data_IF_034456512305
#
_entry.id   IF_034456512305
#
_cell.length_a   1.000
_cell.length_b   1.000
_cell.length_c   1.000
_cell.angle_alpha   90.00
_cell.angle_beta   90.00
_cell.angle_gamma   90.00
#
_symmetry.space_group_name_H-M   'P 1'
#
loop_
_entity.id
_entity.type
_entity.pdbx_description
1 polymer ?
#
# COMPACT_ATOMS: atom_id res chain seq x y z
N UNK A 1 -9.60 12.86 23.02
CA UNK A 1 -9.85 13.23 21.60
C UNK A 1 -9.70 11.11 21.59
N UNK A 2 -10.65 10.99 20.84
CA UNK A 2 -10.67 9.94 20.83
C UNK A 2 -10.16 9.09 19.75
N UNK A 3 -10.06 9.93 18.85
CA UNK A 3 -9.43 9.56 17.48
C UNK A 3 -7.91 8.65 17.41
N UNK A 4 -6.76 9.57 18.63
CA UNK A 4 -5.83 8.57 19.14
C UNK A 4 -5.88 7.44 19.89
N UNK A 5 -7.10 6.60 19.89
CA UNK A 5 -7.20 5.01 20.15
C UNK A 5 -7.50 4.44 19.45
N UNK A 6 -7.61 4.95 18.08
CA UNK A 6 -7.73 3.88 16.34
C UNK A 6 -6.54 4.44 15.62
N UNK A 7 -6.17 5.61 15.63
CA UNK A 7 -5.07 5.86 14.76
C UNK A 7 -3.77 7.09 15.55
N UNK A 8 -3.03 6.40 14.47
CA UNK A 8 -1.83 6.78 14.98
C UNK A 8 -1.55 8.38 14.63
N UNK A 9 -0.76 9.00 15.78
CA UNK A 9 -0.71 10.93 15.33
C UNK A 9 -0.19 10.90 14.05
N UNK A 10 0.78 9.68 13.62
CA UNK A 10 1.69 9.88 12.02
C UNK A 10 0.54 9.86 11.29
N UNK A 11 -0.81 9.46 11.21
CA UNK A 11 -1.89 9.31 10.17
C UNK A 11 -2.90 10.50 9.81
N UNK A 12 -2.53 11.59 10.87
CA UNK A 12 -3.33 12.79 11.10
C UNK A 12 -2.30 13.87 10.29
N UNK A 13 -1.05 13.74 11.00
CA UNK A 13 0.19 14.87 10.74
C UNK A 13 0.73 14.18 10.07
N UNK A 14 0.94 13.35 9.18
CA UNK A 14 1.65 12.91 7.71
C UNK A 14 0.46 12.59 6.47
N UNK A 15 0.21 14.26 6.01
CA UNK A 15 -0.60 14.03 5.31
C UNK A 15 -0.02 13.60 3.75
N UNK A 16 1.26 13.92 3.50
CA UNK A 16 1.94 13.33 2.20
C UNK A 16 3.48 13.11 2.52
N UNK A 17 4.35 12.04 2.13
CA UNK A 17 5.54 12.05 2.03
C UNK A 17 6.09 12.28 0.94
N UNK A 18 7.53 11.82 0.63
CA UNK A 18 8.11 12.40 -0.19
C UNK A 18 8.16 13.90 -0.93
N UNK A 19 7.77 14.80 -0.43
CA UNK A 19 8.00 15.75 -0.57
C UNK A 19 8.88 17.35 -0.64
N UNK A 20 8.58 18.19 -1.84
CA UNK A 20 9.87 19.09 -1.74
C UNK A 20 10.45 18.75 -3.12
N UNK A 21 10.03 18.38 -3.90
CA UNK A 21 10.44 17.86 -5.41
C UNK A 21 11.08 16.61 -5.66
N UNK A 22 11.93 15.94 -4.19
CA UNK A 22 12.42 14.58 -4.99
C UNK A 22 11.47 13.41 -4.50
N UNK A 23 11.53 12.76 -5.63
CA UNK A 23 10.51 11.55 -5.69
C UNK A 23 11.29 10.04 -5.08
N UNK A 24 10.29 9.41 -4.43
CA UNK A 24 10.61 8.20 -4.40
C UNK A 24 10.08 7.13 -5.23
N UNK A 25 10.90 6.25 -4.88
CA UNK A 25 10.32 5.04 -5.92
C UNK A 25 9.33 4.33 -5.22
N UNK A 26 8.20 3.51 -5.88
CA UNK A 26 7.16 3.57 -5.12
C UNK A 26 7.03 2.25 -6.46
N UNK A 27 7.37 1.61 -7.28
CA UNK A 27 7.33 0.20 -7.91
C UNK A 27 8.59 0.24 -8.30
N UNK A 28 9.39 -1.01 -8.38
CA UNK A 28 10.50 -1.97 -9.03
C UNK A 28 10.30 -2.98 -9.48
N UNK A 29 10.20 -3.58 -10.97
CA UNK A 29 10.13 -4.09 -10.96
C UNK A 29 11.31 -4.66 -12.41
N UNK A 30 11.88 -5.68 -11.47
CA UNK A 30 13.46 -6.34 -11.86
C UNK A 30 13.23 -7.32 -13.65
N UNK A 31 12.14 -7.52 -13.49
CA UNK A 31 11.74 -8.04 -14.47
C UNK A 31 12.23 -8.13 -15.75
N UNK A 32 11.91 -6.87 -16.08
CA UNK A 32 12.05 -6.07 -17.59
C UNK A 32 13.65 -5.95 -17.73
N UNK A 33 14.36 -6.00 -16.79
CA UNK A 33 15.88 -5.51 -16.67
C UNK A 33 16.62 -6.75 -17.94
N UNK A 34 17.58 -5.83 -17.98
CA UNK A 34 18.70 -6.53 -19.38
C UNK A 34 18.77 -6.32 -20.64
N UNK A 35 17.74 -4.63 -20.98
CA UNK A 35 17.67 -4.43 -22.60
C UNK A 35 18.65 -3.82 -23.06
N UNK A 36 19.18 -4.06 -23.98
CA UNK A 36 20.49 -3.09 -24.96
C UNK A 36 19.95 -2.76 -26.07
N UNK A 37 20.60 -1.57 -26.99
CA UNK A 37 20.34 -0.88 -27.73
C UNK A 37 20.76 -1.51 -28.84
N UNK A 38 20.70 -1.10 -29.81
CA UNK A 38 21.04 -2.18 -31.43
C UNK A 38 22.43 -1.97 -31.50
N UNK A 39 23.12 -1.24 -30.98
CA UNK A 39 25.16 -1.15 -30.53
C UNK A 39 25.56 -2.40 -29.60
N UNK A 40 23.86 -3.05 -28.66
CA UNK A 40 24.41 -3.93 -27.67
C UNK A 40 25.00 -3.18 -26.17
N UNK A 41 24.56 -1.94 -26.25
CA UNK A 41 24.97 -1.01 -25.10
C UNK A 41 23.52 -0.97 -24.15
N UNK A 42 23.86 -0.52 -22.81
CA UNK A 42 22.81 -0.44 -22.10
C UNK A 42 21.85 1.09 -21.82
N UNK A 43 20.74 0.45 -21.73
CA UNK A 43 19.92 1.48 -22.05
C UNK A 43 19.40 2.05 -20.76
N UNK A 44 18.86 3.52 -20.88
CA UNK A 44 18.84 4.12 -20.21
C UNK A 44 17.28 5.06 -20.45
N UNK A 45 15.93 5.23 -19.74
CA UNK A 45 15.02 5.86 -20.21
C UNK A 45 14.55 6.44 -19.05
N UNK A 46 13.98 7.99 -19.30
CA UNK A 46 13.79 9.18 -18.36
C UNK A 46 12.76 9.40 -18.93
N UNK A 47 11.91 9.70 -17.62
CA UNK A 47 10.57 10.62 -17.65
C UNK A 47 10.37 11.93 -18.46
N UNK A 48 9.44 13.20 -18.71
CA UNK A 48 9.99 14.20 -19.17
C UNK A 48 10.51 15.55 -18.12
N UNK A 49 10.41 14.91 -17.07
CA UNK A 49 10.87 15.42 -15.53
C UNK A 49 12.51 14.96 -15.20
N UNK A 50 13.09 13.98 -16.50
CA UNK A 50 14.78 13.61 -16.20
C UNK A 50 15.01 12.78 -15.49
N UNK A 51 13.48 12.09 -14.66
CA UNK A 51 13.92 10.66 -13.55
C UNK A 51 13.77 9.51 -14.91
N UNK A 52 14.78 8.80 -14.30
CA UNK A 52 14.90 7.16 -14.59
C UNK A 52 13.46 6.53 -14.08
N UNK A 53 13.17 6.23 -15.31
CA UNK A 53 11.99 4.98 -15.35
C UNK A 53 12.07 3.60 -15.60
N UNK A 54 13.76 3.76 -16.77
CA UNK A 54 13.78 2.34 -16.79
C UNK A 54 15.94 2.44 -16.79
N UNK A 55 16.02 1.20 -16.52
CA UNK A 55 17.76 1.11 -16.43
C UNK A 55 17.90 -0.22 -16.90
N UNK A 56 18.37 -0.52 -18.02
CA UNK A 56 19.29 -1.85 -18.01
C UNK A 56 19.92 -2.85 -17.17
N UNK A 57 19.92 -1.88 -16.09
CA UNK A 57 20.78 -3.03 -14.52
C UNK A 57 19.57 -2.84 -13.44
N UNK A 58 18.33 -2.66 -13.79
CA UNK A 58 17.68 -2.64 -12.86
C UNK A 58 15.95 -2.95 -13.39
N UNK A 59 16.02 -2.92 -14.58
CA UNK A 59 14.67 -2.37 -15.15
C UNK A 59 13.68 -1.31 -14.86
N UNK A 60 12.71 -1.53 -14.75
CA UNK A 60 11.26 -0.30 -14.17
C UNK A 60 11.08 0.09 -13.11
N UNK A 61 10.59 1.56 -12.84
CA UNK A 61 10.41 2.12 -11.75
C UNK A 61 9.33 3.43 -12.22
N UNK A 62 8.53 2.98 -11.14
CA UNK A 62 7.70 4.17 -10.82
C UNK A 62 8.02 4.79 -9.56
N UNK A 63 8.57 6.75 -9.93
CA UNK A 63 8.57 7.49 -9.05
C UNK A 63 7.61 7.91 -8.89
N UNK A 64 7.19 8.83 -7.59
CA UNK A 64 6.21 9.72 -7.25
C UNK A 64 6.75 10.55 -6.31
N UNK A 65 6.42 11.82 -6.02
CA UNK A 65 6.45 13.19 -5.05
C UNK A 65 5.03 13.41 -4.44
N UNK A 66 4.85 13.80 -2.98
CA UNK A 66 3.45 14.21 -2.32
C UNK A 66 2.77 13.28 -2.71
N UNK A 67 3.13 11.68 -2.24
CA UNK A 67 2.33 10.39 -2.06
C UNK A 67 1.38 10.70 -0.78
N UNK A 68 0.51 10.15 -0.94
CA UNK A 68 -0.29 10.12 -0.15
C UNK A 68 0.30 9.10 0.19
N UNK A 69 0.14 8.28 1.92
CA UNK A 69 0.12 7.16 2.34
C UNK A 69 -0.65 6.35 2.24
N UNK A 70 -0.73 5.21 2.04
CA UNK A 70 -1.53 3.97 2.71
C UNK A 70 -1.92 3.49 3.74
N UNK A 71 -2.96 3.68 4.32
CA UNK A 71 -3.39 3.33 5.78
C UNK A 71 -3.71 1.95 6.04
N UNK A 72 -2.90 1.28 7.30
CA UNK A 72 -3.41 -0.60 7.36
C UNK A 72 -3.20 -0.34 8.94
N UNK A 73 -3.96 -1.32 9.67
CA UNK A 73 -3.62 -1.86 10.79
C UNK A 73 -2.49 -2.37 11.23
N UNK A 74 -1.98 -1.61 12.36
CA UNK A 74 -0.63 -1.68 12.75
C UNK A 74 -0.51 -2.27 14.44
N UNK A 75 0.29 -3.35 15.11
CA UNK A 75 0.47 -3.01 16.30
C UNK A 75 2.20 -3.21 16.80
N UNK A 76 2.98 -2.43 15.96
CA UNK A 76 4.17 -2.68 16.07
C UNK A 76 5.25 -4.14 15.70
N UNK A 77 4.53 -5.08 14.95
CA UNK A 77 4.82 -6.30 14.94
C UNK A 77 5.05 -6.58 12.87
N UNK A 78 6.41 -6.70 12.94
CA UNK A 78 7.05 -7.28 11.50
C UNK A 78 7.25 -8.58 11.43
N UNK A 79 6.89 -9.49 10.40
CA UNK A 79 7.34 -10.71 10.24
C UNK A 79 8.12 -10.41 8.59
N UNK A 80 9.54 -10.88 9.03
CA UNK A 80 10.33 -10.78 7.64
C UNK A 80 9.95 -12.29 7.27
N UNK A 81 10.20 -12.04 5.45
CA UNK A 81 10.96 -12.89 4.60
C UNK A 81 11.80 -13.02 4.66
N UNK A 82 12.42 -14.29 4.90
CA UNK A 82 14.02 -15.10 5.11
C UNK A 82 14.65 -15.64 4.03
N UNK A 83 15.62 -15.64 3.68
CA UNK A 83 16.36 -15.94 2.69
C UNK A 83 15.79 -17.70 2.45
N UNK A 84 15.60 -18.62 3.44
CA UNK A 84 15.49 -19.96 3.79
C UNK A 84 13.54 -20.35 3.39
N UNK A 85 12.95 -19.30 3.23
CA UNK A 85 11.40 -19.57 3.57
C UNK A 85 11.20 -19.36 2.12
N UNK A 86 10.02 -20.42 2.34
CA UNK A 86 9.33 -20.59 0.95
C UNK A 86 8.64 -19.79 0.48
N UNK A 87 8.25 -19.19 -0.75
CA UNK A 87 7.54 -18.69 -1.25
C UNK A 87 5.90 -19.37 -2.08
N UNK A 88 4.84 -18.67 -1.81
CA UNK A 88 3.81 -19.36 -2.98
C UNK A 88 3.67 -18.75 -4.20
N UNK A 89 4.55 -18.94 -5.10
CA UNK A 89 3.59 -17.60 -6.56
C UNK A 89 2.65 -17.69 -6.55
N UNK A 90 1.67 -18.23 -6.59
CA UNK A 90 0.12 -18.34 -6.93
C UNK A 90 -1.02 -17.44 -6.36
N UNK A 91 -0.09 -17.00 -4.60
CA UNK A 91 -0.97 -15.92 -3.50
C UNK A 91 0.31 -14.65 -3.44
N UNK A 92 0.07 -13.78 -5.03
CA UNK A 92 0.66 -12.73 -5.09
C UNK A 92 0.03 -11.69 -4.68
N UNK A 93 0.68 -10.32 -4.16
CA UNK A 93 1.96 -9.98 -4.27
C UNK A 93 2.63 -10.78 -3.09
N UNK A 94 4.00 -11.12 -3.05
CA UNK A 94 4.50 -12.00 -1.38
C UNK A 94 5.35 -10.58 -0.81
N UNK A 95 4.90 -10.79 0.15
CA UNK A 95 4.98 -9.82 1.34
C UNK A 95 6.98 -9.85 1.35
N UNK A 96 7.79 -8.81 1.31
CA UNK A 96 9.30 -9.02 1.65
C UNK A 96 8.92 -9.07 3.27
N UNK A 97 8.30 -8.08 3.54
CA UNK A 97 7.97 -8.52 5.56
C UNK A 97 6.13 -8.22 5.45
N UNK A 98 5.40 -8.31 6.12
CA UNK A 98 4.57 -8.54 6.48
C UNK A 98 3.73 -7.62 7.87
N UNK A 99 2.84 -6.48 8.00
CA UNK A 99 2.68 -6.35 8.85
C UNK A 99 1.86 -7.22 9.50
N UNK A 100 2.03 -6.87 11.22
CA UNK A 100 0.76 -7.45 12.32
C UNK A 100 -0.30 -6.47 12.72
N UNK A 101 -1.70 -6.65 13.04
CA UNK A 101 -2.42 -6.09 13.58
C UNK A 101 -3.93 -6.23 13.14
N UNK A 102 -4.76 -5.71 14.02
CA UNK A 102 -6.09 -5.91 13.32
C UNK A 102 -7.12 -5.05 14.07
N UNK A 103 -7.82 -4.34 14.10
CA UNK A 103 -8.95 -4.03 14.51
C UNK A 103 -9.56 -4.31 16.02
N UNK A 104 -9.10 -5.84 16.34
CA UNK A 104 -9.75 -6.87 17.25
C UNK A 104 -8.82 -7.01 18.05
N UNK A 105 -7.79 -6.93 17.94
CA UNK A 105 -6.35 -7.23 18.76
C UNK A 105 -6.12 -6.54 19.98
N UNK A 106 -7.29 -5.25 20.34
CA UNK A 106 -7.19 -4.37 21.13
C UNK A 106 -5.99 -3.43 20.96
N UNK A 107 -5.03 -3.62 20.41
CA UNK A 107 -3.51 -2.85 20.79
C UNK A 107 -2.83 -2.00 19.39
N UNK A 108 -3.57 -2.88 18.13
CA UNK A 108 -3.67 -2.04 17.26
C UNK A 108 -4.01 -0.37 16.70
N UNK A 109 -3.11 0.20 16.19
CA UNK A 109 -3.75 1.50 15.80
C UNK A 109 -3.59 1.53 13.86
N UNK A 110 -4.22 2.49 13.30
CA UNK A 110 -4.22 2.44 11.94
C UNK A 110 -3.05 3.63 11.71
N UNK A 111 -1.96 3.25 10.95
CA UNK A 111 -0.88 3.47 10.54
C UNK A 111 -0.49 4.03 8.98
N UNK A 112 0.23 5.29 8.64
CA UNK A 112 0.26 5.67 7.36
C UNK A 112 1.81 4.88 7.00
N UNK A 113 1.08 4.41 6.10
CA UNK A 113 2.61 3.38 5.06
C UNK A 113 2.54 3.80 3.88
N UNK A 114 4.29 3.60 3.33
CA UNK A 114 4.90 3.46 2.22
C UNK A 114 4.54 1.90 1.42
N UNK A 115 3.91 1.80 1.20
CA UNK A 115 4.07 0.74 0.22
C UNK A 115 4.98 0.55 -1.04
N UNK A 116 6.03 0.08 -1.20
CA UNK A 116 6.82 -0.43 -2.30
C UNK A 116 6.46 -1.73 -2.98
N UNK A 117 5.97 -1.52 -4.05
CA UNK A 117 5.57 -3.02 -4.92
C UNK A 117 6.76 -2.83 -6.17
N UNK A 118 6.86 -4.24 -6.31
CA UNK A 118 7.97 -4.45 -7.12
C UNK A 118 7.77 -5.93 -8.30
N UNK A 119 8.30 -6.40 -8.67
CA UNK A 119 8.71 -8.22 -9.14
C UNK A 119 10.73 -8.10 -9.09
N UNK A 120 10.68 -9.56 -8.53
CA UNK A 120 12.01 -9.52 -7.94
C UNK A 120 12.48 -11.19 -8.15
N UNK A 121 13.60 -11.60 -9.07
CA UNK A 121 14.05 -13.20 -8.95
C UNK A 121 13.53 -13.71 -7.88
N UNK A 122 13.35 -15.08 -7.90
CA UNK A 122 12.96 -16.48 -6.77
C UNK A 122 13.68 -17.61 -7.93
N UNK A 123 13.98 -18.04 -6.92
CA UNK A 123 14.25 -20.09 -7.01
C UNK A 123 13.47 -20.78 -7.90
N UNK A 124 12.84 -21.16 -9.00
CA UNK A 124 11.35 -21.54 -9.65
C UNK A 124 11.36 -23.24 -9.47
N UNK A 125 12.39 -23.47 -8.79
CA UNK A 125 12.09 -24.90 -8.06
C UNK A 125 12.77 -25.15 -6.35
N UNK A 126 13.44 -23.99 -5.90
CA UNK A 126 13.69 -23.85 -4.36
C UNK A 126 12.51 -23.04 -4.03
N UNK A 127 11.93 -22.44 -4.65
CA UNK A 127 10.50 -21.80 -4.26
C UNK A 127 10.83 -20.72 -3.46
N UNK A 128 11.70 -20.10 -3.31
CA UNK A 128 12.65 -18.86 -2.58
C UNK A 128 12.96 -17.61 -2.80
N UNK A 129 13.09 -16.49 -2.69
CA UNK A 129 13.63 -15.43 -2.65
C UNK A 129 15.26 -15.94 -3.38
N UNK A 130 15.73 -15.16 -3.99
CA UNK A 130 17.22 -15.26 -4.28
C UNK A 130 18.07 -13.79 -3.87
N UNK A 131 19.28 -14.29 -3.74
CA UNK A 131 20.38 -12.66 -3.22
C UNK A 131 21.18 -12.90 -4.54
N UNK A 132 20.83 -11.70 -5.31
CA UNK A 132 21.45 -12.12 -6.66
C UNK A 132 23.00 -11.12 -6.26
N UNK A 133 24.59 -11.49 -7.00
CA UNK A 133 25.41 -10.62 -6.88
C UNK A 133 24.94 -9.48 -8.09
N UNK A 134 24.42 -8.31 -7.50
CA UNK A 134 24.16 -7.01 -8.67
C UNK A 134 25.51 -6.29 -8.77
N UNK A 135 26.50 -5.86 -8.21
CA UNK A 135 27.77 -5.27 -8.04
C UNK A 135 28.79 -5.52 -8.16
N UNK A 136 29.70 -5.39 -8.59
CA UNK A 136 31.27 -5.89 -8.90
C UNK A 136 31.62 -5.76 -10.27
N UNK A 137 32.67 -5.16 -10.40
CA UNK A 137 33.97 -5.49 -11.36
C UNK A 137 34.07 -6.79 -11.92
N UNK A 138 33.65 -7.85 -11.82
CA UNK A 138 33.74 -8.85 -12.27
C UNK A 138 32.61 -9.73 -13.21
N UNK A 139 32.94 -11.18 -13.65
CA UNK A 139 32.20 -11.85 -14.31
C UNK A 139 31.00 -12.32 -14.21
N UNK A 140 29.73 -12.04 -13.08
CA UNK A 140 29.00 -12.72 -12.35
C UNK A 140 28.36 -11.46 -12.19
N UNK A 141 28.46 -10.01 -11.68
CA UNK A 141 28.38 -8.85 -11.27
C UNK A 141 26.82 -8.31 -12.73
N UNK A 142 25.47 -8.68 -12.32
CA UNK A 142 24.37 -8.57 -13.21
C UNK A 142 24.63 -6.99 -13.26
N UNK A 143 24.95 -5.86 -13.11
CA UNK A 143 24.81 -4.94 -13.54
C UNK A 143 25.81 -4.21 -14.54
N UNK A 144 27.14 -5.34 -14.73
CA UNK A 144 28.09 -5.26 -15.76
C UNK A 144 27.59 -6.25 -16.64
N UNK A 145 27.03 -7.60 -16.64
CA UNK A 145 26.96 -8.30 -17.50
C UNK A 145 25.77 -8.91 -17.90
N UNK A 146 24.92 -7.67 -17.35
CA UNK A 146 23.27 -8.63 -17.27
C UNK A 146 23.01 -9.68 -17.70
N UNK A 147 23.20 -10.06 -16.71
CA UNK A 147 23.21 -12.62 -17.11
C UNK A 147 22.76 -12.66 -15.36
N UNK A 148 21.01 -12.61 -15.42
CA UNK A 148 20.70 -13.21 -14.09
C UNK A 148 21.27 -14.57 -13.52
N UNK A 149 21.45 -15.41 -14.59
CA UNK A 149 22.07 -16.86 -13.75
C UNK A 149 23.09 -16.89 -13.22
N UNK A 150 23.76 -16.09 -13.83
CA UNK A 150 25.00 -16.19 -13.16
C UNK A 150 25.22 -15.26 -12.00
N UNK A 151 24.28 -14.10 -11.97
CA UNK A 151 24.73 -13.33 -10.85
C UNK A 151 24.18 -13.71 -9.34
N UNK A 152 22.29 -14.53 -9.80
CA UNK A 152 21.89 -15.47 -8.89
C UNK A 152 22.53 -16.77 -8.24
N UNK A 153 23.71 -17.20 -9.52
CA UNK A 153 24.12 -18.83 -8.73
C UNK A 153 25.64 -18.00 -7.74
N UNK A 154 26.13 -16.93 -8.69
CA UNK A 154 27.25 -16.51 -7.56
C UNK A 154 26.87 -15.65 -6.04
N UNK A 155 25.27 -15.05 -6.05
CA UNK A 155 25.29 -14.67 -5.13
C UNK A 155 24.31 -15.49 -3.87
N UNK A 156 24.17 -16.46 -4.34
CA UNK A 156 23.41 -17.96 -3.30
C UNK A 156 24.67 -18.48 -3.49
N UNK A 157 25.57 -18.86 -3.80
CA UNK A 157 26.79 -19.46 -3.83
C UNK A 157 27.22 -18.95 -2.52
N UNK A 158 27.38 -17.90 -2.35
CA UNK A 158 28.09 -16.59 -1.23
C UNK A 158 27.41 -16.40 -0.24
N UNK A 159 26.34 -16.54 -0.41
CA UNK A 159 25.56 -16.66 0.52
C UNK A 159 24.88 -18.19 1.75
N UNK A 160 25.94 -19.06 1.29
CA UNK A 160 25.20 -20.54 1.52
C UNK A 160 24.44 -20.89 1.40
N UNK A 161 23.53 -20.72 -0.13
CA UNK A 161 22.13 -21.43 -0.18
C UNK A 161 22.12 -21.96 -1.11
N UNK A 162 21.21 -23.13 -1.42
CA UNK A 162 20.98 -24.03 -2.96
C UNK A 162 20.50 -22.87 -4.03
N UNK A 163 21.11 -22.96 -4.87
CA UNK A 163 20.34 -22.73 -6.65
C UNK A 163 20.01 -23.58 -7.14
N UNK A 164 18.76 -23.65 -7.85
CA UNK A 164 18.65 -24.57 -8.79
C UNK A 164 18.99 -24.61 -10.09
N UNK A 165 19.56 -23.88 -10.63
CA UNK A 165 20.10 -23.23 -11.94
C UNK A 165 18.48 -22.79 -12.57
N UNK A 166 17.14 -22.76 -11.99
CA UNK A 166 15.74 -22.17 -13.34
C UNK A 166 15.65 -20.99 -11.55
N UNK A 167 15.17 -20.02 -11.99
CA UNK A 167 14.49 -18.41 -12.02
C UNK A 167 13.56 -18.14 -12.73
N UNK A 168 12.31 -17.42 -11.62
CA UNK A 168 11.52 -16.55 -12.80
C UNK A 168 11.15 -15.38 -11.67
N UNK A 169 10.34 -14.64 -11.98
CA UNK A 169 10.05 -13.19 -10.99
C UNK A 169 8.41 -13.34 -10.40
N UNK A 170 8.68 -12.95 -9.34
CA UNK A 170 7.40 -12.64 -8.75
C UNK A 170 7.26 -11.19 -7.60
N UNK A 171 5.68 -11.18 -7.72
CA UNK A 171 5.41 -9.39 -7.58
C UNK A 171 5.57 -9.94 -6.29
N UNK A 172 5.95 -8.54 -5.39
CA UNK A 172 5.80 -8.51 -4.15
C UNK A 172 5.87 -7.10 -3.33
N UNK A 173 5.84 -6.96 -2.26
CA UNK A 173 5.15 -6.10 -1.43
C UNK A 173 6.00 -5.50 -0.42
N UNK A 174 6.48 -4.46 0.32
CA UNK A 174 7.05 -4.40 1.29
C UNK A 174 6.67 -3.23 1.77
N UNK A 175 6.29 -2.94 3.26
CA UNK A 175 5.54 -2.20 4.28
C UNK A 175 6.34 -0.87 4.62
N UNK A 176 6.56 0.35 4.91
CA UNK A 176 7.47 0.85 5.35
C UNK A 176 6.30 1.76 6.57
N UNK A 177 6.44 1.75 7.59
CA UNK A 177 5.65 3.36 8.42
C UNK A 177 6.24 4.25 8.41
N UNK A 178 5.73 5.18 7.75
CA UNK A 178 5.84 6.26 7.93
C UNK A 178 5.86 7.42 8.95
N UNK A 179 7.12 7.61 9.61
CA UNK A 179 7.17 8.32 10.88
C UNK A 179 7.69 9.69 10.73
N UNK A 180 8.12 10.00 9.79
CA UNK A 180 8.48 11.78 9.24
C UNK A 180 8.06 12.61 8.26
N UNK A 181 8.54 13.44 8.66
CA UNK A 181 7.75 14.74 7.55
C UNK A 181 6.25 15.31 8.00
N UNK A 182 6.39 15.38 9.69
CA UNK A 182 5.49 16.03 10.38
C UNK A 182 5.22 17.17 9.39
N UNK A 183 3.65 17.31 8.88
CA UNK A 183 3.30 18.63 8.48
C UNK A 183 3.05 19.74 9.52
N UNK A 184 2.78 21.08 9.40
CA UNK A 184 2.68 22.22 10.22
C UNK A 184 1.19 21.40 10.74
N UNK A 185 0.32 22.31 11.88
CA UNK A 185 -0.67 22.01 12.32
C UNK A 185 -1.68 22.13 11.17
N UNK A 186 -2.14 23.27 10.79
CA UNK A 186 -2.53 24.00 9.94
C UNK A 186 -2.98 23.16 8.58
N UNK A 187 -1.97 21.83 8.30
CA UNK A 187 -1.69 20.76 7.02
C UNK A 187 -2.40 19.46 7.55
N UNK A 188 -2.52 19.19 9.21
CA UNK A 188 -2.92 18.40 9.22
C UNK A 188 -4.32 17.79 8.90
N UNK A 189 -4.85 16.31 8.57
CA UNK A 189 -6.19 16.16 8.24
C UNK A 189 -7.00 16.90 8.59
N UNK A 190 -7.71 17.19 7.62
CA UNK A 190 -9.34 17.14 8.15
C UNK A 190 -10.14 16.68 7.89
N UNK A 191 -11.42 16.46 8.62
CA UNK A 191 -11.97 15.15 9.57
C UNK A 191 -13.01 14.95 8.13
N UNK A 192 -13.42 15.54 7.00
CA UNK A 192 -13.76 15.86 5.85
C UNK A 192 -12.73 14.83 5.23
N UNK A 193 -11.32 14.60 4.70
CA UNK A 193 -10.81 14.04 4.30
C UNK A 193 -10.62 12.58 4.47
N UNK A 194 -10.96 11.73 5.91
CA UNK A 194 -10.91 10.81 6.30
C UNK A 194 -12.31 10.33 6.47
N UNK A 195 -13.37 11.00 6.73
CA UNK A 195 -14.70 10.69 6.74
C UNK A 195 -16.01 10.73 5.78
N UNK A 196 -14.94 11.37 4.33
CA UNK A 196 -15.67 11.09 3.22
C UNK A 196 -15.56 9.86 2.27
N UNK A 197 -16.95 9.49 1.69
CA UNK A 197 -16.92 8.37 1.21
C UNK A 197 -15.74 7.63 0.68
N UNK A 198 -15.12 8.54 0.00
CA UNK A 198 -13.52 8.10 -0.44
C UNK A 198 -12.54 8.75 0.33
N UNK A 199 -12.46 8.56 1.54
CA UNK A 199 -11.43 9.46 2.28
C UNK A 199 -10.75 8.55 2.54
N UNK A 200 -9.46 9.14 3.70
CA UNK A 200 -8.00 8.27 3.99
C UNK A 200 -8.36 6.83 3.97
N UNK A 201 -9.19 6.88 5.07
CA UNK A 201 -9.63 5.42 5.86
C UNK A 201 -10.72 4.51 4.56
N UNK A 202 -10.87 4.94 3.55
CA UNK A 202 -11.63 4.00 2.55
C UNK A 202 -11.01 2.21 2.76
N UNK A 203 -12.05 1.18 2.77
CA UNK A 203 -11.63 -0.11 2.95
C UNK A 203 -10.97 -0.55 4.06
N UNK A 204 -11.04 0.25 5.11
CA UNK A 204 -10.47 0.46 6.40
C UNK A 204 -11.20 -0.50 7.31
N UNK A 205 -11.27 -1.69 7.29
CA UNK A 205 -12.23 -2.93 8.15
C UNK A 205 -12.13 -3.11 9.45
N UNK A 206 -13.09 -2.71 10.86
CA UNK A 206 -13.28 -2.75 11.54
C UNK A 206 -13.63 -1.73 12.39
N UNK A 207 -13.73 -0.20 11.62
CA UNK A 207 -14.24 0.70 12.59
C UNK A 207 -15.61 0.85 11.67
N UNK A 208 -16.20 2.48 12.29
CA UNK A 208 -17.05 2.67 11.65
C UNK A 208 -17.06 3.89 11.56
N UNK A 209 -17.17 4.25 10.41
CA UNK A 209 -16.66 5.87 9.63
C UNK A 209 -17.88 6.31 9.23
N UNK A 210 -19.03 7.34 10.12
CA UNK A 210 -19.76 8.50 10.44
C UNK A 210 -20.03 8.86 8.74
N UNK A 211 -20.93 8.87 7.97
CA UNK A 211 -21.08 9.17 6.33
C UNK A 211 -20.31 8.49 5.83
N UNK A 212 -19.78 7.57 5.73
CA UNK A 212 -18.73 6.90 4.90
C UNK A 212 -19.61 5.53 4.84
N UNK A 213 -19.57 5.07 5.81
CA UNK A 213 -20.20 3.98 6.21
C UNK A 213 -21.71 3.80 6.47
N UNK A 214 -22.73 2.97 6.26
CA UNK A 214 -24.22 2.92 6.26
C UNK A 214 -24.63 1.72 6.02
N UNK A 215 -25.58 1.40 6.81
CA UNK A 215 -25.98 0.39 6.92
C UNK A 215 -27.37 0.27 6.37
N UNK A 216 -27.45 -0.39 5.13
CA UNK A 216 -28.63 -0.20 4.25
C UNK A 216 -29.86 -0.83 5.00
N UNK A 217 -30.03 -1.59 5.81
CA UNK A 217 -31.32 -2.46 6.92
C UNK A 217 -31.64 -1.12 7.90
N UNK A 218 -30.88 -0.27 8.59
CA UNK A 218 -30.61 1.08 9.89
C UNK A 218 -31.22 2.18 8.78
N UNK A 219 -30.43 2.38 8.06
CA UNK A 219 -30.80 4.04 7.21
C UNK A 219 -32.54 3.67 6.35
N UNK A 220 -32.86 1.64 6.39
CA UNK A 220 -33.88 1.68 5.85
C UNK A 220 -35.57 1.77 6.66
N UNK A 221 -34.81 1.46 8.18
CA UNK A 221 -35.76 1.18 9.24
C UNK A 221 -36.01 2.71 9.66
N UNK A 222 -34.87 3.63 9.55
CA UNK A 222 -34.91 4.85 10.14
C UNK A 222 -35.41 5.62 9.28
N UNK A 223 -35.48 5.62 7.81
CA UNK A 223 -35.98 6.58 7.01
C UNK A 223 -37.96 5.90 7.18
N UNK A 224 -38.01 4.95 7.18
CA UNK A 224 -39.51 4.27 6.94
C UNK A 224 -39.98 5.27 8.55
N UNK A 225 -39.10 5.27 9.73
CA UNK A 225 -40.03 5.27 11.01
C UNK A 225 -40.40 6.99 10.55
N UNK A 226 -38.98 7.53 10.27
CA UNK A 226 -39.20 8.80 10.03
C UNK A 226 -40.39 9.28 9.19
N UNK A 227 -40.90 8.47 7.97
CA UNK A 227 -42.00 9.28 7.10
C UNK A 227 -43.18 8.61 8.20
N UNK A 228 -43.28 7.37 8.84
CA UNK A 228 -44.72 7.02 9.30
C UNK A 228 -44.79 8.39 10.41
N UNK A 229 -43.86 8.59 11.13
CA UNK A 229 -43.69 9.70 12.21
C UNK A 229 -44.50 11.13 11.72
N UNK A 230 -43.73 11.67 10.36
CA UNK A 230 -44.49 12.54 9.50
C UNK A 230 -45.71 12.36 9.32
N UNK A 231 -45.93 11.28 9.04
CA UNK A 231 -47.86 11.45 8.40
C UNK A 231 -48.59 10.89 9.65
N UNK A 232 -48.26 10.43 10.71
CA UNK A 232 -48.64 10.45 11.94
C UNK A 232 -49.31 12.02 12.70
N UNK A 233 -48.21 12.69 12.30
CA UNK A 233 -47.98 14.43 12.79
C UNK A 233 -49.03 15.27 11.46
N UNK A 234 -49.23 14.96 10.42
CA UNK A 234 -49.74 15.54 9.21
C UNK A 234 -50.96 14.87 9.63
N UNK A 235 -51.44 13.83 9.90
CA UNK A 235 -53.04 13.14 10.25
C UNK A 235 -53.79 13.84 11.83
N UNK A 236 -52.58 14.00 12.44
CA UNK A 236 -53.14 14.60 13.50
C UNK A 236 -53.83 15.96 13.67
N UNK A 237 -52.51 16.97 12.87
CA UNK A 237 -53.12 18.39 12.29
C UNK A 237 -54.29 18.37 11.83
N UNK A 238 -54.37 17.69 10.82
CA UNK A 238 -55.55 17.70 9.31
C UNK A 238 -57.38 17.04 10.96
N UNK A 239 -56.67 15.79 11.69
CA UNK A 239 -58.22 15.53 12.43
C UNK A 239 -58.51 16.95 13.87
N UNK A 240 -56.95 17.42 13.51
CA UNK A 240 -57.52 19.05 14.37
C UNK A 240 -58.36 19.96 13.61
N UNK A 241 -57.91 20.07 12.39
CA UNK A 241 -58.65 21.32 11.50
C UNK A 241 -59.81 21.07 11.18
N UNK A 242 -60.41 19.41 10.97
CA UNK A 242 -61.42 19.28 10.76
C UNK A 242 -62.52 19.54 11.97
N UNK A 243 -61.78 19.21 13.51
CA UNK A 243 -62.77 19.23 14.91
C UNK A 243 -62.68 20.70 14.70
N UNK A 244 -62.17 21.47 14.37
CA UNK A 244 -62.40 22.87 14.86
C UNK A 244 -63.32 23.64 14.06
N UNK A 245 -63.40 23.15 12.94
CA UNK A 245 -64.74 23.67 11.98
C UNK A 245 -66.05 22.87 11.88
N UNK A 246 -66.05 21.78 12.95
CA UNK A 246 -67.09 21.25 13.35
C UNK A 246 -67.80 22.15 14.93
N UNK A 247 -66.88 23.26 15.30
CA UNK A 247 -67.33 23.18 16.71
C UNK A 247 -67.52 24.87 16.17
#
# INVERSE_FOLDING_TARGET
NHHADKLACQTCHIPEFARGGVPTKMVWDWSTAGERDAEGKQVVRKDEKGKITYESRKGDFINATNVKPEYRWFNGEITYTLVDDKIDPTHQPIGINRINGSASDGKSLIWPMKIMRGKQPYDAENMNLVMPHTAGDDDYGYWKNLNWANAIESGMKESGMPFSGKYDFVSTEMYWPINHMVAPKDKALACNECHAKEGRLAGIDGIYLFAQDNNRWVDTIGWTLALLTLLGVIGHGLIRIIASKKS
#
